data_IF_733818813211
#
_entry.id   IF_733818813211
#
_cell.length_a   1.000
_cell.length_b   1.000
_cell.length_c   1.000
_cell.angle_alpha   90.00
_cell.angle_beta   90.00
_cell.angle_gamma   90.00
#
_symmetry.space_group_name_H-M   'P 1'
#
loop_
_entity.id
_entity.type
_entity.pdbx_description
1 polymer ?
#
# COMPACT_ATOMS: atom_id res chain seq x y z
N UNK A 1 8.88 13.88 -14.91
CA UNK A 1 8.21 12.78 -15.37
C UNK A 1 8.04 11.91 -14.20
N UNK A 2 6.81 12.09 -13.85
CA UNK A 2 6.65 10.68 -12.55
C UNK A 2 6.28 9.01 -13.09
N UNK A 3 7.28 8.10 -12.93
CA UNK A 3 7.27 7.17 -13.67
C UNK A 3 6.23 6.13 -12.33
N UNK A 4 5.62 5.10 -13.35
CA UNK A 4 4.59 4.08 -12.71
C UNK A 4 5.76 3.40 -11.85
N UNK A 5 5.62 2.71 -10.94
CA UNK A 5 6.48 1.69 -10.56
C UNK A 5 5.80 0.25 -10.49
N UNK A 6 5.99 -0.97 -11.24
CA UNK A 6 4.98 -2.35 -11.09
C UNK A 6 5.29 -3.10 -9.85
N UNK A 7 4.55 -3.36 -9.14
CA UNK A 7 4.50 -4.56 -7.85
C UNK A 7 3.81 -5.79 -7.97
N UNK A 8 4.21 -6.65 -7.66
CA UNK A 8 3.25 -8.12 -7.41
C UNK A 8 3.04 -8.10 -5.85
N UNK A 9 1.86 -7.78 -5.91
CA UNK A 9 1.44 -8.65 -3.87
C UNK A 9 0.97 -9.90 -3.97
N UNK A 10 0.73 -10.41 -3.06
CA UNK A 10 -0.05 -11.78 -2.84
C UNK A 10 -1.15 -11.71 -2.28
N UNK A 11 -2.26 -12.33 -2.36
CA UNK A 11 -3.70 -11.31 -1.88
C UNK A 11 -4.70 -13.01 -1.84
N UNK A 12 -5.32 -12.70 -0.52
CA UNK A 12 -6.02 -13.82 0.25
C UNK A 12 -7.51 -13.37 0.28
N UNK A 13 -7.98 -14.33 -0.88
CA UNK A 13 -9.30 -14.11 -0.94
C UNK A 13 -10.72 -15.41 -0.05
N UNK A 14 -11.43 -15.21 0.32
CA UNK A 14 -12.09 -15.80 0.78
C UNK A 14 -13.92 -16.13 1.03
N UNK A 15 -14.42 -16.73 0.36
CA UNK A 15 -16.36 -17.26 0.09
C UNK A 15 -16.72 -17.98 0.78
N UNK A 16 -17.93 -18.39 1.04
CA UNK A 16 -18.82 -19.27 0.88
C UNK A 16 -19.59 -19.75 -0.31
N UNK A 17 -19.34 -18.24 -0.99
CA UNK A 17 -20.30 -18.59 -2.59
C UNK A 17 -19.38 -18.95 -3.69
N UNK A 18 -17.83 -20.02 -3.10
CA UNK A 18 -17.17 -20.80 -4.15
C UNK A 18 -16.36 -19.08 -4.65
N UNK A 19 -15.46 -20.02 -5.56
CA UNK A 19 -13.92 -19.57 -6.18
C UNK A 19 -14.22 -17.96 -6.65
N UNK A 20 -15.20 -18.19 -7.41
CA UNK A 20 -15.77 -16.52 -8.43
C UNK A 20 -15.67 -15.51 -7.26
N UNK A 21 -16.81 -15.85 -6.32
CA UNK A 21 -16.79 -14.58 -5.03
C UNK A 21 -15.58 -14.61 -4.17
N UNK A 22 -14.90 -15.74 -3.66
CA UNK A 22 -13.84 -15.58 -3.00
C UNK A 22 -12.52 -14.37 -3.60
N UNK A 23 -12.78 -14.41 -4.99
CA UNK A 23 -11.72 -13.98 -6.11
C UNK A 23 -12.69 -11.99 -5.83
N UNK A 24 -13.59 -12.20 -6.05
CA UNK A 24 -14.04 -10.87 -6.22
C UNK A 24 -13.83 -10.17 -4.47
N UNK A 25 -13.71 -10.57 -3.39
CA UNK A 25 -13.86 -10.28 -2.40
C UNK A 25 -12.26 -9.91 -1.69
N UNK A 26 -11.35 -10.82 -2.68
CA UNK A 26 -9.74 -10.88 -2.48
C UNK A 26 -9.41 -9.01 -3.52
N UNK A 27 -9.41 -8.89 -4.64
CA UNK A 27 -9.62 -8.04 -5.39
C UNK A 27 -10.31 -6.72 -5.18
N UNK A 28 -11.63 -6.57 -4.00
CA UNK A 28 -12.09 -5.65 -3.70
C UNK A 28 -11.20 -4.98 -2.69
N UNK A 29 -10.76 -5.82 -1.56
CA UNK A 29 -9.68 -5.13 -1.02
C UNK A 29 -8.65 -4.21 -1.21
N UNK A 30 -7.80 -5.39 -2.43
CA UNK A 30 -7.23 -4.21 -3.19
C UNK A 30 -7.80 -2.84 -3.35
N UNK A 31 -8.56 -2.88 -4.37
CA UNK A 31 -8.85 -1.30 -4.41
C UNK A 31 -9.24 -0.60 -3.49
N UNK A 32 -10.04 -0.96 -1.78
CA UNK A 32 -9.86 -0.31 -1.14
C UNK A 32 -8.86 0.11 -0.56
N UNK A 33 -7.59 0.05 -0.71
CA UNK A 33 -6.44 0.40 -0.46
C UNK A 33 -6.24 1.29 -1.40
N UNK A 34 -6.70 1.89 -2.37
CA UNK A 34 -6.94 2.78 -3.65
C UNK A 34 -5.25 2.29 -4.69
N UNK A 35 -5.06 1.12 -4.49
CA UNK A 35 -4.52 0.67 -5.34
C UNK A 35 -4.98 -0.08 -6.91
N UNK A 36 -4.50 0.80 -7.93
CA UNK A 36 -4.65 0.24 -9.33
C UNK A 36 -4.33 -1.69 -9.56
N UNK A 37 -5.18 -1.74 -10.10
CA UNK A 37 -5.23 -3.18 -10.40
C UNK A 37 -4.71 -3.62 -12.16
N UNK A 38 -3.97 -3.90 -12.49
CA UNK A 38 -3.49 -4.26 -13.68
C UNK A 38 -3.49 -5.59 -14.36
N UNK A 39 -3.62 -6.43 -13.34
CA UNK A 39 -3.72 -7.92 -13.34
C UNK A 39 -3.53 -8.57 -12.68
N UNK A 40 -4.40 -10.17 -12.89
CA UNK A 40 -4.23 -10.98 -11.51
C UNK A 40 -4.49 -12.45 -11.80
N UNK A 41 -3.14 -13.22 -11.37
CA UNK A 41 -3.15 -14.74 -11.79
C UNK A 41 -3.38 -15.96 -10.44
N UNK A 42 -4.52 -16.53 -10.23
CA UNK A 42 -4.90 -17.55 -9.54
C UNK A 42 -3.64 -18.36 -9.25
N UNK A 43 -2.93 -18.04 -7.90
CA UNK A 43 -1.95 -19.23 -7.70
C UNK A 43 -2.64 -20.57 -6.97
N UNK A 44 -3.47 -20.15 -6.49
CA UNK A 44 -4.39 -22.08 -5.21
C UNK A 44 -5.32 -21.68 -5.04
N UNK A 45 -6.21 -22.66 -4.82
CA UNK A 45 -7.89 -22.77 -4.11
C UNK A 45 -7.87 -23.64 -3.75
N UNK A 46 -7.71 -23.73 -2.59
CA UNK A 46 -8.66 -24.83 -0.87
C UNK A 46 -10.37 -24.41 -0.83
N UNK A 47 -10.85 -25.35 0.04
CA UNK A 47 -11.61 -25.46 0.71
C UNK A 47 -11.34 -25.65 1.90
N UNK A 48 -11.65 -24.47 2.70
CA UNK A 48 -11.53 -24.22 4.44
C UNK A 48 -12.78 -24.79 5.57
N UNK A 49 -12.60 -25.56 6.18
CA UNK A 49 -13.67 -25.83 6.96
C UNK A 49 -13.47 -24.78 8.53
N UNK A 50 -14.41 -23.71 8.85
CA UNK A 50 -14.45 -23.65 10.49
C UNK A 50 -14.42 -24.31 11.08
N UNK A 51 -14.20 -23.79 12.72
CA UNK A 51 -14.58 -24.87 13.62
C UNK A 51 -16.35 -24.86 14.03
N UNK A 52 -16.83 -24.03 13.30
CA UNK A 52 -18.48 -24.40 13.44
C UNK A 52 -18.99 -25.07 12.20
N UNK A 53 -17.93 -25.45 11.66
CA UNK A 53 -18.59 -27.00 10.60
C UNK A 53 -18.98 -25.75 9.13
N UNK A 54 -18.74 -24.97 9.29
CA UNK A 54 -19.27 -23.72 7.60
C UNK A 54 -17.86 -24.34 6.70
N UNK A 55 -18.20 -24.26 5.58
CA UNK A 55 -17.17 -24.70 4.25
C UNK A 55 -17.26 -23.24 3.66
N UNK A 56 -15.55 -22.91 3.33
CA UNK A 56 -15.66 -21.28 2.47
C UNK A 56 -14.69 -21.59 1.45
N UNK A 57 -14.22 -21.68 0.50
CA UNK A 57 -13.36 -21.50 -0.56
C UNK A 57 -12.32 -20.32 -0.29
N UNK A 58 -10.90 -20.73 -0.09
CA UNK A 58 -10.06 -19.82 0.17
C UNK A 58 -9.39 -19.60 -0.95
N UNK A 59 -9.11 -18.50 -2.18
CA UNK A 59 -8.34 -18.65 -2.89
C UNK A 59 -6.89 -17.40 -2.41
N UNK A 60 -6.01 -18.06 -3.32
CA UNK A 60 -4.60 -17.43 -3.14
C UNK A 60 -4.10 -16.60 -4.91
N UNK A 61 -4.23 -15.36 -4.67
CA UNK A 61 -3.79 -14.86 -6.12
C UNK A 61 -2.51 -14.23 -5.55
N UNK A 62 -1.94 -13.74 -6.72
CA UNK A 62 -0.71 -12.68 -7.26
C UNK A 62 -1.57 -11.55 -8.03
N UNK A 63 -1.66 -10.47 -7.47
CA UNK A 63 -1.87 -9.28 -7.90
C UNK A 63 -1.17 -8.18 -8.30
N UNK A 64 -1.11 -7.71 -9.51
CA UNK A 64 -0.22 -6.75 -10.17
C UNK A 64 -0.98 -5.58 -9.83
N UNK A 65 -0.11 -4.73 -9.31
CA UNK A 65 -0.55 -2.83 -9.14
C UNK A 65 0.35 -2.06 -9.78
N UNK A 66 -0.05 -0.92 -10.00
CA UNK A 66 0.97 0.12 -9.81
C UNK A 66 0.82 0.99 -8.43
N UNK A 67 2.23 1.32 -7.81
CA UNK A 67 2.43 2.48 -7.11
C UNK A 67 2.79 3.43 -7.93
N UNK A 68 1.87 4.68 -7.37
CA UNK A 68 2.02 5.98 -7.73
C UNK A 68 3.57 6.24 -7.17
N UNK A 69 4.32 6.67 -7.97
CA UNK A 69 6.40 7.03 -7.45
C UNK A 69 5.87 8.56 -6.53
N UNK A 70 5.76 8.54 -5.29
CA UNK A 70 5.86 9.70 -4.55
C UNK A 70 7.11 10.30 -4.64
N UNK A 71 7.38 11.37 -5.15
CA UNK A 71 8.59 12.26 -5.44
C UNK A 71 8.90 12.88 -4.09
N UNK A 72 9.47 12.20 -2.97
CA UNK A 72 10.09 12.98 -1.93
C UNK A 72 10.49 13.91 -2.72
N UNK A 73 9.65 15.40 -2.54
CA UNK A 73 10.35 16.20 -2.28
C UNK A 73 11.65 16.93 -1.74
N UNK A 74 12.84 16.89 -2.14
CA UNK A 74 14.13 16.95 -1.21
C UNK A 74 13.74 18.49 -0.62
N UNK A 75 14.17 18.34 0.78
CA UNK A 75 14.05 19.78 1.19
C UNK A 75 15.31 20.63 0.68
N UNK A 76 14.35 21.48 0.38
CA UNK A 76 14.80 22.68 -0.70
C UNK A 76 15.48 23.54 0.34
N UNK A 77 17.07 23.48 0.05
CA UNK A 77 18.34 23.68 0.63
C UNK A 77 17.82 25.61 1.30
N UNK A 78 17.84 25.37 2.75
CA UNK A 78 17.36 26.43 3.41
C UNK A 78 17.86 27.90 2.57
N UNK A 79 16.96 29.01 2.54
CA UNK A 79 17.11 30.33 2.09
C UNK A 79 18.40 30.61 3.32
N UNK A 80 19.21 31.64 2.78
CA UNK A 80 19.88 32.14 3.55
C UNK A 80 19.33 32.66 4.67
N UNK A 81 19.93 32.12 5.74
CA UNK A 81 20.05 32.03 7.13
C UNK A 81 20.96 33.19 7.54
N UNK A 82 20.10 34.75 8.16
CA UNK A 82 20.80 35.39 7.93
C UNK A 82 21.14 35.70 9.66
N UNK A 83 22.50 34.88 9.43
CA UNK A 83 23.27 35.01 10.82
C UNK A 83 23.13 36.78 10.97
N UNK A 84 22.63 36.99 12.44
CA UNK A 84 22.56 38.05 13.10
C UNK A 84 23.31 37.70 14.45
N UNK A 85 24.66 38.26 14.18
CA UNK A 85 25.66 37.65 14.85
C UNK A 85 25.33 38.37 16.09
N UNK A 86 26.24 37.61 17.04
CA UNK A 86 26.35 37.13 18.76
C UNK A 86 26.72 39.21 19.59
N UNK A 87 26.31 39.33 20.46
CA UNK A 87 26.31 39.55 21.63
C UNK A 87 28.19 40.34 21.99
N UNK A 88 27.21 41.07 23.39
CA UNK A 88 28.10 42.24 24.18
C UNK A 88 27.68 43.34 23.90
N UNK A 89 27.29 44.44 24.69
CA UNK A 89 28.19 44.10 26.26
C UNK A 89 27.27 45.57 27.49
N UNK A 90 26.72 45.15 28.45
CA UNK A 90 25.86 45.90 29.12
C UNK A 90 27.06 46.77 30.13
N UNK A 91 26.98 47.91 30.53
CA UNK A 91 27.58 48.71 31.39
C UNK A 91 26.75 48.38 33.00
N UNK A 92 27.99 47.94 34.00
CA UNK A 92 27.04 47.97 35.58
C UNK A 92 27.23 49.47 35.84
N UNK A 93 26.13 49.59 36.64
CA UNK A 93 25.82 51.19 37.49
C UNK A 93 26.62 50.85 38.80
#
# INVERSE_FOLDING_TARGET
>A
MGGLVYKVIEVTGTSADGVRAAVAHGLERVKDDGLEIRFFVLKDTEVVTSASGDRYVRVVMDVGINLPVVATAAPRPGGPSRSRGASRDRPRS
#
